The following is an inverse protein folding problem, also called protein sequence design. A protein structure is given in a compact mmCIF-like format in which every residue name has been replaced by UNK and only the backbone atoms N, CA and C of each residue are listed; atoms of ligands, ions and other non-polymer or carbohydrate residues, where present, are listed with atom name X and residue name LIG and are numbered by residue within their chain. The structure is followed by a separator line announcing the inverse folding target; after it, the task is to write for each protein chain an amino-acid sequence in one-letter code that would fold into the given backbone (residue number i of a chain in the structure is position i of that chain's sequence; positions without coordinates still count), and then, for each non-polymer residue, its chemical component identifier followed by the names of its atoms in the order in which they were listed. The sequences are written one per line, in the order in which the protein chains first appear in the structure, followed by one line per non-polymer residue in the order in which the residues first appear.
data_IF_825594086759
#
_entry.id   IF_825594086759
#
_cell.length_a   1.000
_cell.length_b   1.000
_cell.length_c   1.000
_cell.angle_alpha   90.00
_cell.angle_beta   90.00
_cell.angle_gamma   90.00
#
_symmetry.space_group_name_H-M   'P 1'
#
loop_
_entity.id
_entity.type
_entity.pdbx_description
1 polymer ?
#
# COMPACT_ATOMS: atom_id res chain seq x y z
N UNK A 1 24.98 -12.74 40.34
CA UNK A 1 25.29 -11.60 39.62
C UNK A 1 25.41 -12.81 37.89
N UNK A 2 24.22 -11.94 37.19
CA UNK A 2 24.79 -12.03 35.86
C UNK A 2 23.97 -10.74 35.01
N UNK A 3 24.80 -9.86 35.20
CA UNK A 3 23.97 -8.58 34.35
C UNK A 3 24.34 -8.36 32.52
N UNK A 4 23.11 -8.96 32.40
CA UNK A 4 22.52 -9.18 31.21
C UNK A 4 22.22 -7.30 30.85
N UNK A 5 23.66 -6.84 30.14
CA UNK A 5 24.02 -5.82 28.91
C UNK A 5 22.72 -5.95 27.70
N UNK A 6 22.07 -5.01 27.84
CA UNK A 6 21.32 -5.17 26.66
C UNK A 6 21.92 -4.83 25.43
N UNK A 7 21.46 -5.44 24.53
CA UNK A 7 22.23 -6.12 23.20
C UNK A 7 22.52 -4.35 22.64
N UNK A 8 23.48 -3.59 22.47
CA UNK A 8 23.19 -2.34 21.82
C UNK A 8 22.45 -2.72 20.41
N UNK A 9 21.21 -1.52 20.25
CA UNK A 9 20.66 -1.25 18.56
C UNK A 9 21.47 -1.14 17.87
N UNK A 10 21.57 -1.79 16.19
CA UNK A 10 22.47 -1.58 15.25
C UNK A 10 22.33 0.13 15.34
N UNK A 11 23.56 0.34 14.90
CA UNK A 11 23.96 2.12 14.17
C UNK A 11 23.06 2.39 12.99
N UNK A 12 22.31 3.40 13.42
CA UNK A 12 21.27 3.88 12.11
C UNK A 12 21.88 3.80 10.62
N UNK A 13 21.77 3.72 9.82
CA UNK A 13 22.14 3.40 8.24
C UNK A 13 22.53 5.01 8.07
N UNK A 14 23.82 5.23 7.37
CA UNK A 14 24.44 6.39 6.76
C UNK A 14 23.61 6.68 5.91
N UNK A 15 23.32 8.23 5.68
CA UNK A 15 22.53 8.96 4.89
C UNK A 15 23.69 8.76 3.32
N UNK A 16 22.86 8.15 2.33
CA UNK A 16 23.65 8.19 1.61
C UNK A 16 24.00 9.80 0.77
N UNK A 17 24.60 9.76 -0.38
CA UNK A 17 25.05 10.81 -1.22
C UNK A 17 23.43 11.13 -1.48
N UNK A 18 23.04 12.45 -1.74
CA UNK A 18 21.70 12.62 -2.99
C UNK A 18 21.67 11.77 -4.20
N UNK A 19 20.82 11.34 -4.30
CA UNK A 19 20.76 11.40 -5.87
C UNK A 19 20.57 12.72 -6.98
N UNK A 20 20.65 12.89 -7.94
CA UNK A 20 20.98 13.93 -8.91
C UNK A 20 20.06 13.74 -10.06
N UNK A 21 19.36 14.55 -10.24
CA UNK A 21 18.26 15.35 -11.33
C UNK A 21 16.95 14.59 -11.25
N UNK A 22 16.07 14.80 -11.95
CA UNK A 22 15.01 14.31 -11.41
C UNK A 22 14.52 12.69 -11.28
N UNK A 23 13.27 13.02 -10.51
CA UNK A 23 13.22 11.62 -10.10
C UNK A 23 11.69 10.44 -10.46
N UNK A 24 11.82 9.47 -11.04
CA UNK A 24 10.79 8.99 -11.63
C UNK A 24 10.02 9.14 -11.29
N UNK A 25 8.56 9.35 -11.19
CA UNK A 25 7.27 9.30 -10.47
C UNK A 25 6.96 7.98 -10.63
N UNK A 26 7.27 6.87 -11.36
CA UNK A 26 7.12 5.70 -11.25
C UNK A 26 7.95 4.74 -9.90
N UNK A 27 9.03 5.11 -10.03
CA UNK A 27 9.77 4.76 -8.63
C UNK A 27 9.74 5.59 -7.05
N UNK A 28 8.46 6.51 -7.16
CA UNK A 28 8.27 7.35 -5.93
C UNK A 28 6.21 7.12 -6.00
N UNK A 29 5.56 6.60 -6.61
CA UNK A 29 4.23 6.96 -6.33
C UNK A 29 3.95 5.48 -5.19
N UNK A 30 4.80 4.17 -4.95
CA UNK A 30 4.53 3.94 -3.95
C UNK A 30 4.66 4.57 -2.62
N UNK A 31 6.16 4.73 -2.66
CA UNK A 31 6.36 5.58 -1.04
C UNK A 31 5.25 6.54 -0.88
N UNK A 32 4.63 7.40 -1.60
CA UNK A 32 3.92 8.58 -1.85
C UNK A 32 2.55 7.86 -1.43
N UNK A 33 1.70 6.94 -1.89
CA UNK A 33 0.52 6.33 -1.49
C UNK A 33 0.67 5.49 -0.13
N UNK A 34 2.16 5.04 0.28
CA UNK A 34 2.13 4.47 1.91
C UNK A 34 2.18 5.61 2.75
N UNK A 35 3.24 7.01 2.65
CA UNK A 35 2.82 7.78 3.29
C UNK A 35 1.37 8.75 3.44
N UNK A 36 0.64 8.55 2.28
CA UNK A 36 -0.81 9.20 2.43
C UNK A 36 -1.44 8.20 3.25
N UNK A 37 -1.74 6.80 2.87
CA UNK A 37 -2.31 5.82 3.73
C UNK A 37 -2.18 5.50 5.40
N UNK A 38 -0.79 5.86 5.57
CA UNK A 38 0.14 5.36 6.91
C UNK A 38 -0.70 7.64 7.72
N UNK A 39 -0.45 8.43 7.11
CA UNK A 39 -1.34 9.13 7.72
C UNK A 39 -2.44 9.12 8.56
N UNK A 40 -3.37 8.36 7.24
CA UNK A 40 -4.70 8.42 8.04
C UNK A 40 -5.15 7.21 7.92
N UNK A 41 -4.39 6.25 8.36
CA UNK A 41 -4.78 5.21 9.41
C UNK A 41 -3.98 5.37 10.71
N UNK A 42 -2.88 6.60 11.10
CA UNK A 42 -3.08 6.60 11.90
C UNK A 42 -3.78 7.61 12.76
N UNK A 43 -5.51 8.56 11.66
CA UNK A 43 -6.28 9.20 12.30
C UNK A 43 -5.70 10.63 12.75
N UNK A 44 -4.26 10.81 12.41
CA UNK A 44 -3.20 12.03 11.73
C UNK A 44 -3.68 12.30 10.18
N UNK A 45 -4.72 12.60 10.23
CA UNK A 45 -5.27 13.75 8.61
C UNK A 45 -4.14 14.52 8.62
N UNK A 46 -3.78 14.58 7.48
CA UNK A 46 -3.14 16.07 6.88
C UNK A 46 -3.22 17.32 7.38
N UNK A 47 -2.26 18.01 7.93
CA UNK A 47 -2.71 19.11 8.98
C UNK A 47 -2.90 20.75 7.68
N UNK A 48 -3.00 19.94 6.40
CA UNK A 48 -3.33 20.87 5.25
C UNK A 48 -4.97 20.62 4.63
N UNK A 49 -5.28 19.34 5.39
CA UNK A 49 -6.66 18.41 4.64
C UNK A 49 -7.52 18.50 5.85
N UNK A 50 -8.49 18.81 5.59
CA UNK A 50 -9.96 18.46 6.48
C UNK A 50 -10.53 16.83 6.45
N UNK A 51 -9.63 16.74 7.80
CA UNK A 51 -9.60 14.65 8.05
C UNK A 51 -11.38 14.06 7.81
N UNK A 52 -12.33 15.55 7.93
CA UNK A 52 -13.69 14.71 7.65
C UNK A 52 -13.92 14.56 5.85
N UNK A 53 -13.27 15.30 4.93
CA UNK A 53 -13.08 15.48 3.92
C UNK A 53 -12.56 13.92 3.35
N UNK A 54 -11.47 12.95 3.76
CA UNK A 54 -11.08 12.04 3.02
C UNK A 54 -12.16 11.11 3.16
N UNK A 55 -11.96 10.63 2.18
CA UNK A 55 -13.29 9.34 2.26
C UNK A 55 -12.74 7.85 2.36
N UNK A 56 -11.99 7.37 2.79
CA UNK A 56 -10.97 6.43 3.14
C UNK A 56 -11.07 6.09 4.50
N UNK A 57 -12.19 5.18 5.45
CA UNK A 57 -11.75 4.81 6.40
C UNK A 57 -10.36 4.43 7.40
N UNK A 58 -9.93 4.78 8.43
CA UNK A 58 -8.59 4.32 8.87
C UNK A 58 -8.19 3.31 8.88
N UNK A 59 -9.23 1.97 9.18
CA UNK A 59 -9.04 1.00 8.97
C UNK A 59 -8.96 0.00 7.90
N UNK A 60 -9.65 0.66 6.48
CA UNK A 60 -9.37 0.60 5.40
C UNK A 60 -8.34 0.55 4.73
N UNK A 61 -7.44 1.85 5.00
CA UNK A 61 -6.19 2.42 5.03
C UNK A 61 -5.14 1.78 6.19
N UNK A 62 -4.92 1.39 6.95
CA UNK A 62 -4.48 0.32 7.29
C UNK A 62 -4.33 -0.81 7.01
N UNK A 63 -5.77 -1.97 6.62
CA UNK A 63 -5.33 -3.35 5.73
C UNK A 63 -4.94 -2.70 4.42
N UNK A 64 -5.26 -2.04 3.99
CA UNK A 64 -4.14 -1.78 2.51
C UNK A 64 -2.63 -1.83 2.82
N UNK A 65 -2.29 -1.48 3.66
CA UNK A 65 -0.61 -1.40 4.44
C UNK A 65 -0.45 -2.32 4.72
N UNK A 66 -0.87 -3.52 4.65
CA UNK A 66 -1.05 -4.81 5.16
C UNK A 66 -0.11 -5.54 4.36
N UNK A 67 1.24 -6.06 4.98
CA UNK A 67 2.34 -6.73 3.05
C UNK A 67 1.44 -7.69 3.27
N UNK A 68 0.50 -8.24 3.73
CA UNK A 68 -0.48 -10.15 3.44
C UNK A 68 -0.92 -9.82 2.56
N UNK A 69 -0.45 -9.72 1.25
CA UNK A 69 -1.14 -9.40 -0.36
C UNK A 69 -0.51 -8.26 -1.26
N UNK A 70 0.41 -7.73 -0.32
CA UNK A 70 1.24 -6.83 -1.32
C UNK A 70 -0.03 -5.96 -2.08
N UNK A 71 -1.77 -5.45 -1.17
CA UNK A 71 -2.11 -4.21 -1.71
C UNK A 71 -2.00 -2.82 -2.09
N UNK A 72 -1.29 -2.13 -1.36
CA UNK A 72 -0.61 -1.40 -1.22
C UNK A 72 0.31 -1.30 -2.49
N UNK A 73 1.61 -2.51 -2.94
CA UNK A 73 1.88 -2.70 -3.84
C UNK A 73 1.01 -2.53 -5.70
N UNK A 74 0.38 -3.54 -5.27
CA UNK A 74 -0.70 -3.51 -6.23
C UNK A 74 -1.67 -2.06 -6.75
N UNK A 75 -1.66 -1.62 -5.61
CA UNK A 75 -2.52 -0.17 -6.20
C UNK A 75 -1.50 0.66 -6.55
N UNK A 76 -0.25 0.98 -6.23
CA UNK A 76 0.70 1.79 -6.69
C UNK A 76 1.02 1.50 -7.95
N UNK A 77 1.06 0.51 -8.71
CA UNK A 77 1.14 -0.08 -10.10
C UNK A 77 0.12 0.29 -10.93
N UNK A 78 -1.13 0.30 -10.58
CA UNK A 78 -2.45 0.36 -10.75
C UNK A 78 -2.41 2.43 -10.61
N UNK A 79 -2.26 2.82 -9.99
CA UNK A 79 -2.34 4.22 -9.98
C UNK A 79 -1.69 4.71 -10.83
N UNK A 80 -0.04 4.31 -11.29
CA UNK A 80 0.63 4.75 -11.92
C UNK A 80 0.67 4.71 -13.57
N UNK A 81 -0.16 3.52 -13.89
CA UNK A 81 -0.73 3.47 -14.95
C UNK A 81 -2.07 3.58 -15.81
N UNK A 82 -2.49 4.02 -14.70
CA UNK A 82 -4.02 4.96 -14.46
C UNK A 82 -3.69 6.28 -14.78
N UNK A 83 -2.59 6.84 -14.32
CA UNK A 83 -2.28 8.42 -14.48
C UNK A 83 -1.52 8.69 -15.30
N UNK A 84 -1.03 7.78 -16.04
CA UNK A 84 -0.36 7.55 -17.50
C UNK A 84 -1.33 7.55 -18.52
N UNK A 85 -2.27 6.73 -18.53
CA UNK A 85 -3.22 6.37 -19.26
C UNK A 85 -4.29 6.99 -19.28
N UNK A 86 -4.84 7.91 -18.11
CA UNK A 86 -5.60 8.82 -18.42
C UNK A 86 -6.90 8.38 -17.53
N UNK A 87 -7.42 6.78 -17.77
CA UNK A 87 -8.01 6.12 -17.21
C UNK A 87 -8.00 4.94 -16.38
N UNK A 88 -8.78 4.10 -15.96
CA UNK A 88 -9.08 2.97 -14.91
C UNK A 88 -9.14 1.41 -15.58
N UNK A 89 -8.74 0.58 -15.38
CA UNK A 89 -8.74 -0.80 -16.38
C UNK A 89 -10.18 -0.81 -16.29
N UNK A 90 -10.57 -1.59 -17.22
CA UNK A 90 -12.16 -2.01 -17.32
C UNK A 90 -12.50 -3.11 -16.55
N UNK A 91 -13.87 -3.20 -16.18
CA UNK A 91 -14.74 -3.92 -15.05
C UNK A 91 -13.66 -5.15 -15.67
N UNK A 92 -14.12 -6.10 -14.35
CA UNK A 92 -13.62 -7.31 -14.13
C UNK A 92 -15.01 -7.99 -15.20
N UNK A 93 -14.80 -8.82 -15.76
CA UNK A 93 -15.64 -9.80 -17.05
C UNK A 93 -15.57 -11.38 -16.82
N UNK A 94 -16.78 -11.72 -16.39
CA UNK A 94 -17.05 -13.50 -16.19
C UNK A 94 -18.37 -13.34 -17.05
N UNK A 95 -17.94 -14.63 -17.68
CA UNK A 95 -19.49 -15.32 -18.49
C UNK A 95 -20.43 -15.49 -17.97
N UNK A 96 -21.47 -14.28 -18.09
CA UNK A 96 -22.90 -14.17 -17.55
C UNK A 96 -23.02 -13.90 -16.43
N UNK A 97 -22.50 -13.09 -15.58
CA UNK A 97 -22.20 -12.13 -14.63
C UNK A 97 -22.55 -10.56 -15.68
N UNK A 98 -23.86 -9.69 -15.43
CA UNK A 98 -23.87 -8.29 -15.49
C UNK A 98 -22.92 -7.71 -15.01
N UNK A 99 -21.96 -6.89 -16.24
CA UNK A 99 -21.51 -5.91 -15.41
C UNK A 99 -22.68 -4.60 -14.74
N UNK A 100 -22.09 -4.09 -13.87
CA UNK A 100 -23.33 -3.31 -13.52
C UNK A 100 -23.12 -1.88 -14.98
N UNK A 101 -24.06 -1.38 -14.70
CA UNK A 101 -23.77 0.03 -15.42
C UNK A 101 -23.21 1.46 -15.18
N UNK A 102 -21.89 1.45 -15.64
CA UNK A 102 -21.29 2.39 -15.00
C UNK A 102 -21.66 3.52 -15.41
N UNK A 103 -22.18 4.92 -14.37
CA UNK A 103 -22.64 6.05 -15.29
C UNK A 103 -21.27 6.70 -15.70
N UNK A 104 -21.20 8.00 -16.43
CA UNK A 104 -19.81 8.80 -16.74
C UNK A 104 -19.04 8.83 -15.74
N UNK A 105 -17.86 8.20 -15.85
CA UNK A 105 -16.87 8.33 -15.13
C UNK A 105 -16.19 9.42 -14.69
N UNK A 106 -16.32 10.41 -13.78
CA UNK A 106 -15.84 11.76 -13.53
C UNK A 106 -14.26 11.47 -13.29
N UNK A 107 -14.14 9.96 -12.98
CA UNK A 107 -12.32 9.99 -12.73
C UNK A 107 -11.25 10.44 -13.72
N UNK A 108 -11.84 9.95 -14.75
CA UNK A 108 -10.71 10.05 -16.19
C UNK A 108 -9.95 12.04 -16.14
N UNK A 109 -10.64 12.71 -16.06
CA UNK A 109 -10.30 14.59 -16.25
C UNK A 109 -9.27 14.72 -14.47
N UNK A 110 -9.95 14.34 -13.43
CA UNK A 110 -8.94 14.44 -12.64
C UNK A 110 -7.83 13.46 -12.40
N UNK A 111 -7.53 11.83 -13.18
CA UNK A 111 -6.63 11.31 -12.93
C UNK A 111 -5.58 12.17 -13.54
N UNK A 112 -6.10 12.59 -15.30
CA UNK A 112 -5.08 13.28 -16.31
C UNK A 112 -4.44 14.67 -15.23
N UNK A 113 -5.23 15.31 -15.00
CA UNK A 113 -4.91 17.02 -14.29
C UNK A 113 -3.87 16.30 -13.34
N UNK A 114 -4.37 15.85 -12.27
CA UNK A 114 -3.42 14.98 -11.09
C UNK A 114 -2.19 14.24 -11.24
N UNK A 115 -2.22 13.41 -12.06
CA UNK A 115 -1.06 13.02 -13.28
C UNK A 115 -0.20 13.97 -13.52
N UNK A 116 -0.69 14.52 -14.53
CA UNK A 116 0.65 15.94 -14.97
C UNK A 116 0.91 16.62 -13.76
N UNK A 117 -0.21 17.04 -12.54
CA UNK A 117 0.98 17.97 -11.30
C UNK A 117 1.58 17.19 -11.02
N UNK A 118 1.34 16.01 -10.57
CA UNK A 118 2.54 15.17 -10.13
C UNK A 118 3.97 15.01 -10.93
N UNK A 119 3.82 14.61 -12.20
CA UNK A 119 5.03 14.57 -12.93
C UNK A 119 5.50 15.47 -13.20
N UNK A 120 4.79 16.81 -13.22
CA UNK A 120 5.51 18.58 -13.14
C UNK A 120 6.38 18.18 -11.82
N UNK A 121 5.61 17.92 -11.04
CA UNK A 121 6.68 18.18 -9.75
C UNK A 121 7.91 17.57 -9.23
N UNK A 122 7.74 15.90 -9.70
CA UNK A 122 9.19 15.12 -9.38
C UNK A 122 9.93 15.27 -10.51
N UNK A 123 9.73 15.91 -12.09
CA UNK A 123 10.50 16.23 -12.87
C UNK A 123 11.35 17.52 -12.32
N UNK A 124 10.50 18.38 -11.45
CA UNK A 124 11.42 19.36 -10.67
C UNK A 124 12.28 19.13 -10.00
N UNK A 125 12.50 18.45 -9.27
CA UNK A 125 13.11 17.72 -8.19
C UNK A 125 14.81 17.76 -8.70
N UNK A 126 15.42 18.70 -8.06
CA UNK A 126 16.83 19.01 -8.61
C UNK A 126 17.97 17.95 -7.44
N UNK A 127 17.53 17.03 -6.40
CA UNK A 127 18.29 16.28 -5.13
C UNK A 127 16.77 15.38 -4.90
N UNK A 128 17.12 14.39 -4.42
CA UNK A 128 16.60 12.95 -3.31
C UNK A 128 17.43 13.19 -1.72
N UNK A 129 16.94 12.97 -0.81
CA UNK A 129 17.27 13.16 0.30
C UNK A 129 16.51 12.00 0.74
N UNK A 130 16.84 11.49 2.04
CA UNK A 130 16.52 10.33 2.71
C UNK A 130 16.37 11.28 4.60
N UNK A 131 15.64 11.12 5.05
CA UNK A 131 15.70 11.10 6.68
C UNK A 131 14.74 10.45 7.33
N UNK A 132 15.66 10.46 8.88
CA UNK A 132 14.73 9.41 9.58
C UNK A 132 13.90 10.36 10.39
N UNK A 133 12.61 9.18 11.45
CA UNK A 133 12.29 10.07 11.97
C UNK A 133 12.79 10.30 13.41
N UNK A 134 12.83 11.53 14.46
CA UNK A 134 11.57 12.25 14.20
C UNK A 134 11.30 13.23 13.29
N UNK A 135 12.88 13.73 12.05
CA UNK A 135 13.16 14.85 11.73
C UNK A 135 12.30 14.85 10.66
N UNK A 136 12.04 13.97 9.68
CA UNK A 136 10.75 13.55 8.65
C UNK A 136 9.66 14.64 9.24
N UNK A 137 8.81 13.99 10.43
CA UNK A 137 7.90 14.83 10.53
C UNK A 137 8.26 16.15 11.23
N UNK A 138 9.18 16.62 11.90
CA UNK A 138 9.62 18.08 12.34
C UNK A 138 9.59 18.81 11.41
N UNK A 139 10.41 18.26 9.50
CA UNK A 139 10.37 19.06 8.71
C UNK A 139 9.26 19.10 7.92
N UNK A 140 8.33 18.39 7.75
CA UNK A 140 7.26 18.40 7.28
C UNK A 140 5.86 19.24 8.49
N UNK A 141 6.16 19.17 9.44
CA UNK A 141 5.92 20.40 10.28
C UNK A 141 6.45 21.95 10.66
N UNK A 142 7.13 22.03 9.55
CA UNK A 142 7.80 23.34 9.53
C UNK A 142 8.74 23.79 11.24
N UNK A 143 8.58 22.97 12.01
CA UNK A 143 9.45 22.57 13.10
C UNK A 143 10.75 22.88 13.14
N UNK A 144 11.54 22.09 12.23
CA UNK A 144 12.61 21.83 11.71
C UNK A 144 12.82 22.89 10.13
N UNK A 145 13.64 23.79 9.90
CA UNK A 145 13.79 24.30 8.97
C UNK A 145 15.18 24.61 8.24
N UNK A 146 16.24 23.91 9.71
CA UNK A 146 17.35 23.74 8.81
C UNK A 146 17.83 22.35 8.64
N UNK A 147 18.43 21.72 7.77
CA UNK A 147 18.85 20.76 7.69
C UNK A 147 20.42 20.49 7.50
N UNK A 148 21.11 19.67 8.57
CA UNK A 148 22.48 19.43 8.52
C UNK A 148 23.04 18.50 7.73
N UNK A 149 24.26 18.72 6.62
CA UNK A 149 24.83 17.48 6.43
C UNK A 149 26.25 17.58 6.06
N UNK A 150 27.00 16.38 5.97
CA UNK A 150 28.44 16.58 5.70
C UNK A 150 28.55 16.93 4.16
N UNK A 151 29.32 17.91 4.10
CA UNK A 151 29.57 18.35 3.05
C UNK A 151 30.36 17.85 2.02
N UNK A 152 30.02 16.88 1.90
CA UNK A 152 30.31 15.50 1.03
C UNK A 152 29.89 15.13 -0.59
N UNK A 153 30.00 14.59 -1.44
CA UNK A 153 29.11 14.47 -2.56
C UNK A 153 28.39 15.55 -3.47
N UNK A 154 27.52 14.70 -3.83
CA UNK A 154 26.14 15.73 -4.28
C UNK A 154 25.87 16.78 -3.30
N UNK A 155 25.35 16.45 -1.93
CA UNK A 155 25.63 17.61 -1.40
C UNK A 155 25.93 19.18 -1.36
N UNK A 156 27.19 18.87 -1.90
CA UNK A 156 28.02 20.03 -2.65
C UNK A 156 27.42 21.09 -3.34
N UNK A 157 26.51 20.43 -4.65
CA UNK A 157 25.54 20.87 -5.52
C UNK A 157 24.42 21.40 -5.05
N UNK A 158 24.24 21.50 -4.29
CA UNK A 158 22.90 22.37 -3.60
C UNK A 158 23.05 23.93 -3.61
N UNK A 159 22.15 24.32 -3.88
CA UNK A 159 22.59 26.06 -3.99
C UNK A 159 21.03 26.41 -3.95
N UNK A 160 20.83 27.77 -3.43
CA UNK A 160 20.01 28.38 -3.03
C UNK A 160 18.71 28.47 -4.15
N UNK A 161 17.88 28.28 -4.31
CA UNK A 161 16.57 27.94 -5.03
C UNK A 161 16.28 26.56 -5.94
N UNK A 162 17.41 25.01 -5.13
CA UNK A 162 17.05 23.65 -5.48
C UNK A 162 15.79 23.61 -5.01
N UNK A 163 14.89 22.37 -5.79
CA UNK A 163 14.17 21.90 -4.92
C UNK A 163 14.81 20.37 -4.22
N UNK A 164 14.46 20.18 -3.49
CA UNK A 164 14.29 18.85 -2.77
C UNK A 164 13.45 17.90 -2.25
N UNK A 165 13.19 16.82 -2.44
CA UNK A 165 12.33 15.71 -2.36
C UNK A 165 12.65 14.54 -1.07
N UNK A 166 12.56 14.71 -0.06
CA UNK A 166 12.60 13.88 1.30
C UNK A 166 11.72 12.62 1.17
N UNK A 167 12.33 11.62 1.22
CA UNK A 167 11.94 10.35 1.54
C UNK A 167 11.11 10.17 0.36
N UNK A 168 10.95 10.79 -0.84
CA UNK A 168 10.12 10.33 -2.07
C UNK A 168 8.56 10.65 -1.75
N UNK A 169 8.45 11.67 -1.05
CA UNK A 169 6.90 12.25 -0.55
C UNK A 169 6.78 14.05 -0.07
N UNK A 170 7.97 14.44 0.30
CA UNK A 170 7.86 16.24 0.91
C UNK A 170 8.80 16.25 -0.09
N UNK A 171 7.98 17.62 -0.35
CA UNK A 171 8.87 18.55 -1.09
C UNK A 171 9.26 19.98 -0.14
N UNK A 172 10.74 20.28 -0.36
CA UNK A 172 11.22 21.45 0.10
C UNK A 172 12.05 22.10 -0.94
N UNK A 173 11.59 23.91 -0.43
CA UNK A 173 12.44 24.74 -1.34
C UNK A 173 13.94 25.09 -0.47
N UNK A 174 14.90 25.28 -0.81
CA UNK A 174 16.30 25.76 -0.59
C UNK A 174 16.26 27.31 -0.41
N UNK A 175 15.98 28.17 1.02
CA UNK A 175 15.98 28.93 1.35
C UNK A 175 17.93 29.51 0.89
N UNK A 176 18.35 28.63 1.98
CA UNK A 176 19.67 29.00 1.95
C UNK A 176 20.65 27.87 2.32
N UNK A 177 21.92 27.69 1.56
CA UNK A 177 23.06 27.01 1.68
C UNK A 177 24.13 27.45 2.65
N UNK A 178 24.82 27.12 3.78
CA UNK A 178 26.05 27.93 4.34
C UNK A 178 26.92 26.61 4.86
N UNK A 179 28.42 27.07 4.50
CA UNK A 179 29.51 25.91 5.14
C UNK A 179 30.06 25.89 6.44
N UNK A 180 30.12 25.34 7.32
CA UNK A 180 30.54 25.45 8.95
C UNK A 180 31.66 24.53 8.74
N UNK A 181 32.62 25.11 9.76
CA UNK A 181 33.86 23.56 10.10
C UNK A 181 33.90 22.64 10.52
N UNK A 182 32.30 23.08 11.43
CA UNK A 182 32.23 21.79 12.30
C UNK A 182 30.75 21.61 12.56
N UNK A 183 30.10 20.46 13.06
CA UNK A 183 28.48 20.46 13.50
C UNK A 183 28.59 21.70 14.84
N UNK A 184 29.22 21.47 15.77
CA UNK A 184 28.92 22.90 16.96
C UNK A 184 29.06 23.85 16.37
N UNK A 185 29.76 24.03 15.33
CA UNK A 185 30.00 25.74 14.90
C UNK A 185 28.45 25.93 14.17
N UNK A 186 27.53 25.08 13.34
CA UNK A 186 26.80 25.06 12.84
C UNK A 186 25.52 25.29 13.32
N UNK A 187 25.65 24.72 14.70
CA UNK A 187 24.45 24.45 15.48
C UNK A 187 24.22 25.97 16.37
N UNK A 188 25.54 26.21 16.69
CA UNK A 188 25.89 27.35 17.53
C UNK A 188 25.15 28.83 16.07
N UNK A 189 25.12 28.68 15.43
CA UNK A 189 24.97 29.45 14.39
C UNK A 189 23.59 29.68 13.70
N UNK A 190 23.21 28.41 13.48
CA UNK A 190 21.89 28.20 12.80
C UNK A 190 20.82 28.17 13.80
N UNK A 191 21.06 28.70 15.46
CA UNK A 191 20.10 27.97 16.55
C UNK A 191 19.25 26.56 16.44
N UNK A 192 20.22 25.93 17.33
CA UNK A 192 19.90 24.30 17.22
C UNK A 192 18.37 23.61 17.10
N UNK A 193 17.53 25.23 17.84
CA UNK A 193 15.84 24.61 17.81
C UNK A 193 15.29 24.27 15.95
N UNK A 194 16.41 25.01 15.39
CA UNK A 194 16.23 25.20 13.97
C UNK A 194 16.12 23.72 13.39
N UNK A 195 17.66 23.30 13.84
CA UNK A 195 18.33 21.95 13.03
C UNK A 195 17.41 20.59 13.73
N UNK A 196 17.68 20.80 15.25
CA UNK A 196 17.19 19.74 15.98
C UNK A 196 16.46 19.97 16.96
N UNK A 197 14.70 20.41 16.71
CA UNK A 197 13.37 20.91 17.61
C UNK A 197 13.85 20.43 18.98
N UNK A 198 14.02 19.16 18.94
CA UNK A 198 13.97 17.90 20.39
C UNK A 198 15.48 18.25 21.34
N UNK A 199 16.61 19.09 20.71
CA UNK A 199 17.22 19.27 21.46
C UNK A 199 17.92 20.45 21.63
N UNK A 200 18.08 20.87 22.96
CA UNK A 200 18.39 21.91 23.69
C UNK A 200 20.21 22.29 23.94
N UNK A 201 20.93 20.82 23.53
CA UNK A 201 22.13 21.37 24.35
C UNK A 201 23.19 21.15 22.65
N UNK A 202 24.13 21.60 22.43
CA UNK A 202 25.16 21.75 21.59
C UNK A 202 25.43 20.57 21.30
N UNK A 203 26.01 19.85 22.51
CA UNK A 203 27.06 18.94 22.95
C UNK A 203 26.02 17.61 22.58
N UNK A 204 25.16 17.68 22.82
CA UNK A 204 23.59 16.53 22.18
C UNK A 204 23.07 16.49 21.13
N UNK A 205 23.47 17.59 20.38
CA UNK A 205 23.11 17.88 19.06
C UNK A 205 24.10 16.69 18.19
N UNK A 206 25.48 17.21 19.08
CA UNK A 206 26.93 17.37 17.93
C UNK A 206 26.61 15.48 18.22
N UNK A 207 26.36 14.54 19.40
CA UNK A 207 26.17 13.35 19.39
C UNK A 207 24.99 12.59 18.60
N UNK A 208 24.11 13.64 17.97
CA UNK A 208 23.08 13.12 16.97
C UNK A 208 24.02 12.47 15.99
N UNK A 209 24.59 13.80 15.48
CA UNK A 209 25.42 13.83 13.86
C UNK A 209 26.57 12.61 13.85
N UNK A 210 27.20 12.22 15.37
CA UNK A 210 28.28 11.06 15.78
C UNK A 210 27.76 9.75 15.28
N UNK A 211 26.07 9.79 15.19
CA UNK A 211 25.64 8.58 15.14
C UNK A 211 25.71 8.16 13.73
N UNK A 212 26.34 9.38 12.53
CA UNK A 212 26.73 8.93 11.29
C UNK A 212 27.67 9.65 10.81
N UNK A 213 28.37 10.09 11.38
CA UNK A 213 29.65 10.54 10.31
C UNK A 213 30.45 10.84 11.72
N UNK A 214 32.13 10.16 10.99
CA UNK A 214 32.94 10.18 12.40
C UNK A 214 33.95 11.74 12.32
N UNK A 215 34.58 12.24 13.32
CA UNK A 215 34.87 13.51 13.42
C UNK A 215 35.88 13.73 12.34
N UNK A 216 36.92 12.78 11.51
CA UNK A 216 37.85 13.06 10.86
C UNK A 216 37.08 13.35 9.37
N UNK A 217 36.23 12.90 9.41
CA UNK A 217 35.37 13.49 8.19
C UNK A 217 34.66 14.62 7.97
N UNK A 218 34.32 14.69 9.44
CA UNK A 218 33.67 16.70 9.77
C UNK A 218 34.59 17.32 9.48
N UNK A 219 35.66 16.85 10.15
CA UNK A 219 37.34 17.61 9.66
C UNK A 219 38.02 18.41 8.42
N UNK A 220 37.32 16.74 7.43
CA UNK A 220 38.29 16.68 6.12
C UNK A 220 36.94 17.66 5.43
N UNK A 221 35.64 17.76 5.52
CA UNK A 221 34.39 18.19 4.39
C UNK A 221 33.99 19.66 5.32
N UNK A 222 34.14 19.48 6.06
CA UNK A 222 33.37 20.59 6.58
C UNK A 222 32.07 20.10 7.03
N UNK A 223 30.64 20.95 7.38
CA UNK A 223 29.31 20.54 7.50
C UNK A 223 28.55 21.90 6.57
N UNK A 224 26.93 20.93 6.01
CA UNK A 224 26.15 22.42 5.21
C UNK A 224 25.05 22.28 6.30
N UNK A 225 24.68 23.65 6.45
CA UNK A 225 23.20 23.98 6.94
C UNK A 225 22.51 24.27 5.34
N UNK A 226 21.32 23.46 5.35
CA UNK A 226 20.71 23.81 4.04
C UNK A 226 19.49 24.29 4.95
N UNK A 227 18.88 25.81 4.87
CA UNK A 227 18.03 26.28 4.94
C UNK A 227 16.66 25.78 4.24
N UNK A 228 15.19 25.28 4.16
CA UNK A 228 14.52 24.94 4.05
C UNK A 228 13.25 26.08 3.79
N UNK A 229 12.52 25.97 3.14
CA UNK A 229 10.89 25.96 3.47
C UNK A 229 9.99 25.11 2.37
N UNK A 230 8.67 25.34 3.09
CA UNK A 230 7.88 23.66 2.52
C UNK A 230 6.36 24.84 1.59
N UNK A 231 7.12 24.50 0.21
CA UNK A 231 5.88 25.24 -0.81
C UNK A 231 4.61 24.75 -1.06
N UNK A 232 3.96 25.79 -1.51
CA UNK A 232 2.45 25.55 -1.27
C UNK A 232 1.53 24.16 -2.02
N UNK A 233 2.26 23.62 -2.62
CA UNK A 233 1.97 22.52 -3.52
C UNK A 233 2.84 21.71 -3.17
N UNK A 234 2.46 20.26 -3.05
CA UNK A 234 2.79 18.93 -2.24
C UNK A 234 2.36 17.47 -2.71
N UNK A 235 3.34 16.86 -3.55
CA UNK A 235 2.65 15.26 -3.81
C UNK A 235 1.71 14.69 -3.17
N UNK A 236 1.87 14.75 -2.25
CA UNK A 236 0.85 14.15 -0.52
C UNK A 236 -0.13 14.78 -0.62
N UNK A 237 -0.91 15.61 -1.42
CA UNK A 237 -1.88 16.54 -0.85
C UNK A 237 -2.95 16.13 -2.25
N UNK A 238 -1.83 16.17 -3.60
CA UNK A 238 -2.05 15.61 -5.12
C UNK A 238 -2.77 14.28 -5.50
N UNK A 239 -1.61 13.28 -4.29
CA UNK A 239 -2.22 11.33 -4.06
C UNK A 239 -3.44 11.70 -3.37
N UNK A 240 -3.74 12.76 -1.81
CA UNK A 240 -4.79 12.56 -1.49
C UNK A 240 -5.92 12.95 -2.34
N UNK A 241 -5.98 13.59 -3.02
CA UNK A 241 -6.99 14.60 -4.11
C UNK A 241 -7.54 12.98 -5.01
N UNK A 242 -6.28 12.32 -5.76
CA UNK A 242 -6.12 11.35 -6.49
C UNK A 242 -7.06 9.80 -5.51
N UNK A 243 -6.65 9.95 -4.32
CA UNK A 243 -7.74 8.81 -3.28
C UNK A 243 -9.24 9.12 -3.59
N UNK A 244 -9.18 10.24 -2.98
CA UNK A 244 -10.04 10.96 -2.91
C UNK A 244 -11.51 11.18 -4.42
N UNK A 245 -11.04 11.34 -5.33
CA UNK A 245 -11.26 11.08 -6.65
C UNK A 245 -11.94 10.13 -7.08
N UNK A 246 -10.85 8.43 -6.86
CA UNK A 246 -11.43 7.13 -6.81
C UNK A 246 -12.08 6.80 -5.84
N UNK A 247 -11.86 7.34 -4.15
CA UNK A 247 -13.21 6.65 -3.62
C UNK A 247 -12.50 4.86 -3.67
N UNK A 248 -13.68 4.52 -2.95
CA UNK A 248 -13.78 3.15 -2.53
C UNK A 248 -14.02 2.17 -4.20
N UNK A 249 -14.28 2.80 -4.80
CA UNK A 249 -14.94 1.95 -6.32
C UNK A 249 -13.51 1.66 -7.42
N UNK A 250 -13.53 2.84 -7.30
CA UNK A 250 -12.04 3.03 -8.04
C UNK A 250 -10.42 2.63 -7.67
N UNK A 251 -10.37 2.25 -6.55
CA UNK A 251 -9.67 1.31 -5.47
C UNK A 251 -9.92 0.12 -5.76
N UNK A 252 -11.14 -0.27 -5.51
CA UNK A 252 -11.59 -1.72 -5.41
C UNK A 252 -11.21 -2.38 -7.01
N UNK A 253 -11.56 -1.39 -8.30
CA UNK A 253 -11.33 -1.32 -9.62
C UNK A 253 -9.88 -1.68 -9.94
N UNK A 254 -9.39 -0.85 -9.49
CA UNK A 254 -7.75 -1.73 -9.28
C UNK A 254 -6.85 -2.08 -8.65
N UNK A 255 -7.80 -2.59 -8.13
CA UNK A 255 -7.48 -4.00 -7.27
C UNK A 255 -8.11 -5.66 -7.91
N UNK A 256 -8.30 -5.22 -8.94
CA UNK A 256 -8.91 -6.25 -9.99
C UNK A 256 -10.60 -6.91 -9.09
N UNK A 257 -11.43 -5.50 -8.66
CA UNK A 257 -12.69 -6.19 -7.89
C UNK A 257 -13.86 -5.75 -8.75
N UNK A 258 -14.61 -6.34 -8.73
CA UNK A 258 -15.79 -6.17 -9.67
C UNK A 258 -16.43 -5.20 -8.29
N UNK A 259 -17.87 -4.21 -8.92
CA UNK A 259 -18.87 -4.08 -8.18
C UNK A 259 -19.89 -4.44 -9.12
N UNK A 260 -21.05 -5.25 -8.34
CA UNK A 260 -22.06 -5.65 -8.36
C UNK A 260 -23.04 -4.91 -7.07
N UNK A 261 -24.27 -4.75 -7.18
CA UNK A 261 -25.60 -4.75 -6.66
C UNK A 261 -25.25 -5.22 -5.46
N UNK A 262 -24.71 -4.98 -4.07
CA UNK A 262 -24.58 -5.40 -2.95
C UNK A 262 -23.00 -5.75 -2.75
N UNK A 263 -22.09 -4.86 -3.29
CA UNK A 263 -20.79 -4.91 -2.87
C UNK A 263 -21.24 -4.31 -1.66
N UNK A 264 -20.00 -4.50 -0.96
CA UNK A 264 -19.28 -3.94 0.44
C UNK A 264 -18.19 -2.52 -0.15
N UNK A 265 -18.85 -1.49 0.07
CA UNK A 265 -17.74 -0.37 -0.22
C UNK A 265 -16.33 -0.70 0.44
N UNK A 266 -16.19 -0.70 1.42
CA UNK A 266 -14.73 -1.09 2.10
C UNK A 266 -14.29 -2.35 2.39
N UNK A 267 -14.68 -3.22 1.06
CA UNK A 267 -14.58 -4.68 0.68
C UNK A 267 -13.06 -4.72 0.29
N UNK A 268 -12.11 -5.86 1.02
CA UNK A 268 -10.97 -6.18 0.59
C UNK A 268 -10.53 -7.09 0.83
N UNK A 269 -10.09 -7.66 -0.71
CA UNK A 269 -9.36 -9.02 -1.22
C UNK A 269 -8.57 -9.16 0.38
N UNK A 270 -9.15 -10.83 0.97
CA UNK A 270 -8.39 -11.35 1.92
C UNK A 270 -7.11 -11.58 1.62
N UNK A 271 -6.16 -12.14 2.61
CA UNK A 271 -4.37 -12.22 2.23
C UNK A 271 -4.46 -13.87 0.90
N UNK A 272 -4.19 -14.69 0.37
CA UNK A 272 -3.80 -15.63 -0.27
C UNK A 272 -3.74 -16.49 0.35
N UNK A 273 -3.10 -16.85 1.25
CA UNK A 273 -2.60 -17.37 2.94
C UNK A 273 -3.76 -17.63 3.42
N UNK A 274 -4.82 -17.17 3.91
CA UNK A 274 -5.62 -17.20 4.64
C UNK A 274 -7.22 -17.66 3.81
N UNK A 275 -7.08 -17.66 2.50
CA UNK A 275 -7.95 -18.31 1.30
C UNK A 275 -7.70 -20.00 1.55
N UNK A 276 -6.10 -20.13 1.41
CA UNK A 276 -5.90 -21.23 1.06
C UNK A 276 -5.97 -21.88 2.40
N UNK A 277 -5.35 -21.20 3.58
CA UNK A 277 -5.50 -21.73 4.67
C UNK A 277 -6.94 -22.36 5.11
N UNK A 278 -7.99 -21.37 5.33
CA UNK A 278 -9.13 -21.98 5.79
C UNK A 278 -9.82 -23.51 4.29
N UNK A 279 -9.69 -23.45 3.50
CA UNK A 279 -9.83 -24.72 2.75
C UNK A 279 -9.56 -25.73 3.24
N UNK A 280 -7.76 -25.93 3.73
CA UNK A 280 -7.38 -26.60 4.21
C UNK A 280 -7.86 -27.56 5.61
N UNK A 281 -8.49 -26.79 5.92
CA UNK A 281 -9.20 -27.00 7.50
C UNK A 281 -9.69 -28.55 7.50
N UNK A 282 -9.73 -29.26 8.51
CA UNK A 282 -10.15 -30.39 8.67
C UNK A 282 -11.74 -30.55 9.25
N UNK A 283 -12.66 -30.75 8.26
CA UNK A 283 -14.03 -31.16 8.08
C UNK A 283 -14.51 -31.34 9.81
N UNK A 284 -13.75 -32.59 10.20
CA UNK A 284 -14.33 -33.37 11.60
C UNK A 284 -13.12 -33.51 12.65
N UNK A 285 -12.31 -32.66 12.80
CA UNK A 285 -11.05 -32.78 13.27
C UNK A 285 -11.01 -33.62 14.89
N UNK A 286 -11.89 -34.01 15.38
CA UNK A 286 -12.23 -35.03 16.62
C UNK A 286 -12.51 -36.10 16.18
N UNK A 287 -12.52 -36.26 14.56
CA UNK A 287 -12.81 -38.00 14.20
C UNK A 287 -11.17 -38.35 13.71
N UNK A 288 -10.84 -39.04 14.55
CA UNK A 288 -9.28 -39.73 14.35
C UNK A 288 -9.04 -40.35 12.86
N UNK A 289 -9.83 -40.61 12.48
CA UNK A 289 -9.79 -41.33 10.88
C UNK A 289 -10.24 -40.65 9.90
N UNK A 290 -10.78 -39.08 10.15
CA UNK A 290 -11.11 -38.58 8.84
C UNK A 290 -10.12 -37.70 8.76
N UNK A 291 -9.46 -37.54 7.35
CA UNK A 291 -8.28 -36.58 6.94
C UNK A 291 -8.96 -35.28 5.93
N UNK A 292 -10.01 -35.44 5.69
CA UNK A 292 -11.08 -34.80 5.17
C UNK A 292 -10.71 -33.44 5.20
N UNK A 293 -10.41 -32.62 4.27
CA UNK A 293 -10.43 -31.54 4.83
C UNK A 293 -11.96 -30.53 4.26
N UNK A 294 -12.45 -29.46 4.71
CA UNK A 294 -13.94 -28.50 4.20
C UNK A 294 -13.92 -28.74 2.54
N UNK A 295 -12.89 -27.98 2.28
CA UNK A 295 -13.13 -27.76 0.62
C UNK A 295 -13.22 -29.26 0.07
N UNK A 296 -12.19 -30.21 0.42
CA UNK A 296 -12.56 -31.90 -0.44
C UNK A 296 -13.94 -32.12 -0.36
N UNK A 297 -14.59 -32.29 1.00
CA UNK A 297 -16.08 -32.10 1.44
C UNK A 297 -17.25 -31.42 0.47
N UNK A 298 -16.66 -30.35 0.57
CA UNK A 298 -17.33 -29.23 -0.94
C UNK A 298 -17.36 -29.69 -1.85
N UNK A 299 -16.25 -29.91 -2.12
CA UNK A 299 -15.93 -30.29 -3.86
C UNK A 299 -16.54 -31.90 -4.21
N UNK A 300 -16.82 -32.70 -3.24
CA UNK A 300 -17.40 -34.24 -3.74
C UNK A 300 -19.17 -33.84 -3.84
N UNK A 301 -19.50 -32.43 -3.48
CA UNK A 301 -20.60 -32.39 -4.00
C UNK A 301 -20.86 -31.87 -5.03
N UNK A 302 -19.86 -31.00 -5.71
CA UNK A 302 -20.12 -30.47 -6.87
C UNK A 302 -19.68 -30.99 -7.92
N UNK A 303 -18.96 -32.35 -7.71
CA UNK A 303 -18.32 -33.51 -8.58
C UNK A 303 -19.39 -33.94 -9.49
N UNK A 304 -20.58 -34.19 -8.66
CA UNK A 304 -21.88 -34.78 -8.62
C UNK A 304 -22.91 -33.64 -9.81
N UNK A 305 -22.84 -32.75 -9.79
CA UNK A 305 -23.28 -31.45 -10.07
C UNK A 305 -22.66 -30.71 -11.12
N UNK A 306 -21.55 -30.75 -11.38
CA UNK A 306 -21.08 -30.26 -12.80
C UNK A 306 -21.22 -31.05 -13.91
N UNK A 307 -22.08 -30.63 -14.95
CA UNK A 307 -22.64 -31.05 -16.16
C UNK A 307 -21.24 -31.43 -17.36
N UNK A 308 -20.18 -31.14 -16.92
CA UNK A 308 -19.13 -30.91 -17.69
C UNK A 308 -17.95 -31.70 -17.30
N UNK A 309 -17.85 -32.55 -15.68
CA UNK A 309 -17.06 -33.19 -15.31
C UNK A 309 -15.73 -31.73 -15.10
N UNK A 310 -16.08 -30.21 -14.68
CA UNK A 310 -15.26 -29.62 -14.54
C UNK A 310 -14.62 -29.61 -13.30
N UNK A 311 -14.91 -30.01 -12.47
CA UNK A 311 -14.07 -30.24 -11.00
C UNK A 311 -13.66 -31.66 -11.04
N UNK A 312 -13.23 -32.33 -11.79
CA UNK A 312 -12.68 -33.44 -11.92
C UNK A 312 -13.63 -34.69 -11.32
N UNK A 313 -13.21 -35.94 -10.65
CA UNK A 313 -13.94 -37.33 -10.24
C UNK A 313 -13.14 -37.19 -8.67
N UNK A 314 -14.32 -37.22 -8.13
CA UNK A 314 -14.08 -36.97 -6.09
C UNK A 314 -13.99 -38.38 -6.01
N UNK A 315 -13.44 -39.37 -6.73
CA UNK A 315 -13.26 -40.88 -6.10
C UNK A 315 -11.55 -41.23 -5.24
N UNK A 316 -11.76 -42.18 -4.39
CA UNK A 316 -10.64 -42.60 -3.84
C UNK A 316 -10.45 -42.53 -2.80
N UNK A 317 -9.21 -42.10 -2.00
CA UNK A 317 -9.06 -42.04 -0.46
C UNK A 317 -9.18 -40.56 -0.16
N UNK A 318 -9.45 -40.01 1.01
CA UNK A 318 -9.44 -38.74 1.44
C UNK A 318 -8.01 -37.77 0.89
N UNK A 319 -6.87 -38.45 1.25
CA UNK A 319 -6.16 -37.66 0.65
C UNK A 319 -6.01 -37.41 -0.59
N UNK A 320 -6.24 -38.29 -1.55
CA UNK A 320 -6.54 -38.29 -3.11
C UNK A 320 -7.96 -36.93 -3.51
N UNK A 321 -9.21 -36.65 -2.71
CA UNK A 321 -9.99 -36.08 -2.41
C UNK A 321 -9.19 -34.05 -2.14
N UNK A 322 -8.17 -34.65 -1.11
CA UNK A 322 -8.12 -33.32 -0.91
C UNK A 322 -6.36 -32.66 -1.83
N UNK A 323 -5.92 -33.41 -2.41
CA UNK A 323 -4.98 -33.13 -3.09
C UNK A 323 -6.01 -32.53 -4.44
N UNK A 324 -6.80 -33.39 -4.94
CA UNK A 324 -7.99 -32.54 -5.93
C UNK A 324 -8.48 -31.60 -5.38
N UNK A 325 -8.92 -31.20 -4.64
CA UNK A 325 -9.56 -30.00 -4.24
C UNK A 325 -8.39 -28.51 -3.68
N UNK A 326 -7.06 -28.86 -3.37
CA UNK A 326 -5.97 -27.93 -3.52
C UNK A 326 -6.12 -27.55 -5.37
N UNK A 327 -5.69 -28.82 -5.65
CA UNK A 327 -5.58 -28.41 -7.22
C UNK A 327 -6.77 -27.26 -7.88
N UNK A 328 -8.09 -28.06 -7.45
CA UNK A 328 -9.25 -27.06 -8.05
C UNK A 328 -9.15 -25.67 -7.11
N UNK A 329 -8.61 -24.93 -6.00
CA UNK A 329 -8.67 -23.99 -5.54
C UNK A 329 -7.11 -23.23 -6.21
N UNK A 330 -6.34 -23.51 -5.88
CA UNK A 330 -5.05 -23.58 -6.46
C UNK A 330 -5.42 -22.39 -8.23
N UNK A 331 -6.04 -23.42 -9.23
CA UNK A 331 -6.22 -23.38 -10.78
C UNK A 331 -7.78 -21.74 -10.23
N UNK A 332 -8.33 -21.90 -9.77
CA UNK A 332 -9.17 -20.40 -9.31
C UNK A 332 -8.87 -19.47 -8.65
N UNK A 333 -7.47 -19.54 -8.21
CA UNK A 333 -7.12 -18.51 -7.74
C UNK A 333 -6.06 -17.89 -8.70
N UNK A 334 -5.40 -19.09 -9.21
CA UNK A 334 -4.58 -18.39 -10.36
C UNK A 334 -5.25 -17.58 -11.32
N UNK A 335 -6.36 -18.43 -12.20
CA UNK A 335 -6.93 -17.90 -13.38
C UNK A 335 -8.17 -16.94 -12.86
N UNK A 336 -8.27 -16.45 -11.65
CA UNK A 336 -8.95 -15.64 -10.91
C UNK A 336 -9.56 -14.62 -11.99
N UNK A 337 -10.39 -13.95 -12.35
CA UNK A 337 -10.51 -13.05 -13.61
C UNK A 337 -11.98 -11.86 -12.82
N UNK A 338 -12.18 -12.58 -11.84
CA UNK A 338 -13.38 -11.73 -11.42
C UNK A 338 -13.32 -11.99 -9.75
N UNK A 339 -13.14 -11.02 -8.82
CA UNK A 339 -13.56 -11.62 -7.21
C UNK A 339 -14.46 -9.81 -6.96
N UNK A 340 -15.04 -10.56 -5.62
CA UNK A 340 -16.12 -9.60 -5.31
C UNK A 340 -16.20 -9.31 -3.37
N UNK A 341 -16.38 -8.82 -3.30
CA UNK A 341 -17.19 -8.56 -1.59
C UNK A 341 -18.33 -8.07 -2.00
N UNK A 342 -18.80 -9.14 -1.34
CA UNK A 342 -20.66 -8.36 -1.34
C UNK A 342 -21.44 -9.55 -0.30
N UNK A 343 -22.79 -8.68 0.16
CA UNK A 343 -23.77 -9.00 0.70
C UNK A 343 -24.54 -10.37 -0.17
N UNK A 344 -24.84 -11.68 0.77
CA UNK A 344 -25.09 -12.66 0.22
C UNK A 344 -25.66 -12.97 1.00
N UNK A 345 -27.40 -13.73 1.00
CA UNK A 345 -27.97 -14.50 2.19
C UNK A 345 -27.72 -15.91 1.91
N UNK A 346 -28.38 -16.50 3.21
CA UNK A 346 -28.10 -16.12 4.66
C UNK A 346 -26.49 -15.86 5.14
N UNK A 347 -25.34 -15.91 4.65
CA UNK A 347 -24.35 -15.24 4.77
C UNK A 347 -24.18 -14.07 5.50
N UNK A 348 -24.34 -13.23 4.95
CA UNK A 348 -23.93 -11.83 5.12
C UNK A 348 -22.70 -11.35 3.87
N UNK A 349 -21.96 -10.72 4.14
CA UNK A 349 -20.86 -10.45 3.46
C UNK A 349 -20.15 -11.30 3.40
N UNK A 350 -19.43 -11.37 1.90
CA UNK A 350 -18.79 -12.90 1.46
C UNK A 350 -17.91 -12.53 0.55
N UNK A 351 -16.54 -12.88 0.70
CA UNK A 351 -15.27 -12.80 -0.80
C UNK A 351 -15.69 -14.26 -1.92
N UNK A 352 -15.65 -13.44 -3.03
CA UNK A 352 -16.40 -14.36 -4.12
C UNK A 352 -15.27 -14.22 -5.11
N UNK A 353 -14.60 -15.40 -5.75
CA UNK A 353 -14.06 -15.39 -6.60
C UNK A 353 -14.19 -16.41 -7.99
N UNK A 354 -14.36 -15.94 -8.94
CA UNK A 354 -14.58 -16.76 -10.37
C UNK A 354 -13.63 -16.85 -11.37
N UNK A 355 -13.69 -18.07 -12.23
CA UNK A 355 -12.99 -18.28 -13.61
C UNK A 355 -13.95 -17.86 -14.83
N UNK A 356 -13.44 -17.16 -15.86
CA UNK A 356 -14.13 -17.11 -17.12
C UNK A 356 -15.40 -17.76 -17.18
N UNK A 357 -14.86 -19.20 -17.75
CA UNK A 357 -16.37 -19.96 -17.35
C UNK A 357 -17.87 -20.10 -16.32
N UNK A 358 -16.90 -18.96 -15.55
CA UNK A 358 -18.15 -18.94 -14.29
C UNK A 358 -18.00 -19.65 -12.82
N UNK A 359 -17.19 -20.62 -12.81
CA UNK A 359 -17.15 -21.65 -12.12
C UNK A 359 -16.20 -20.82 -10.65
N UNK A 360 -16.38 -20.91 -9.40
CA UNK A 360 -15.76 -19.92 -8.71
C UNK A 360 -15.44 -20.59 -7.05
N UNK A 361 -15.66 -19.74 -6.01
CA UNK A 361 -15.40 -20.55 -4.62
C UNK A 361 -15.46 -19.07 -3.93
N UNK A 362 -16.06 -19.55 -2.68
CA UNK A 362 -15.97 -18.55 -1.82
C UNK A 362 -15.90 -18.27 -0.63
N UNK A 363 -15.48 -17.17 0.59
CA UNK A 363 -15.39 -17.49 1.70
C UNK A 363 -16.25 -16.43 2.85
N UNK A 364 -16.06 -16.80 3.90
CA UNK A 364 -16.23 -15.25 4.65
C UNK A 364 -15.77 -13.72 4.23
N UNK A 365 -16.10 -12.88 4.36
CA UNK A 365 -15.92 -11.63 4.20
C UNK A 365 -14.31 -11.20 4.49
N UNK A 366 -13.51 -12.01 5.54
CA UNK A 366 -12.08 -11.98 6.15
C UNK A 366 -11.54 -12.91 5.58
N UNK A 367 -12.04 -13.98 4.63
CA UNK A 367 -11.46 -15.29 4.15
C UNK A 367 -10.91 -16.13 5.15
N UNK A 368 -10.96 -16.41 6.80
CA UNK A 368 -11.08 -17.09 7.88
C UNK A 368 -12.36 -18.57 7.28
N UNK A 369 -12.82 -18.35 6.77
CA UNK A 369 -14.36 -19.19 6.56
C UNK A 369 -14.58 -19.53 4.99
N UNK A 370 -13.98 -20.92 4.74
CA UNK A 370 -14.54 -21.51 3.20
C UNK A 370 -15.66 -21.71 3.75
N UNK A 371 -16.61 -21.21 2.43
CA UNK A 371 -17.87 -21.09 2.40
C UNK A 371 -18.33 -22.57 1.51
N UNK A 372 -17.92 -23.07 0.14
CA UNK A 372 -18.21 -23.57 -0.76
C UNK A 372 -17.44 -23.21 -2.37
N UNK A 373 -17.82 -24.43 -3.13
CA UNK A 373 -17.78 -24.15 -4.32
C UNK A 373 -18.93 -23.10 -5.11
N UNK A 374 -18.90 -23.00 -6.43
CA UNK A 374 -19.56 -22.18 -7.26
C UNK A 374 -19.89 -22.93 -8.47
N UNK A 375 -20.85 -23.02 -8.50
CA UNK A 375 -21.34 -23.42 -10.76
C UNK A 375 -21.45 -21.83 -10.96
N UNK A 376 -21.44 -22.13 -12.29
CA UNK A 376 -21.37 -20.83 -13.27
C UNK A 376 -23.00 -20.13 -13.62
N UNK A 377 -23.01 -19.07 -13.54
CA UNK A 377 -24.45 -18.58 -13.25
C UNK A 377 -25.21 -19.08 -14.49
N UNK A 378 -26.35 -18.92 -14.07
CA UNK A 378 -27.46 -19.53 -14.54
C UNK A 378 -28.73 -18.53 -14.77
N UNK A 379 -29.38 -18.33 -15.60
CA UNK A 379 -30.38 -17.32 -15.51
C UNK A 379 -31.94 -17.53 -14.63
N UNK A 380 -32.02 -19.13 -14.16
CA UNK A 380 -33.00 -19.44 -13.69
C UNK A 380 -32.72 -19.84 -12.16
N UNK A 381 -31.50 -18.96 -12.18
CA UNK A 381 -30.93 -19.75 -10.73
C UNK A 381 -31.55 -19.36 -9.55
N UNK A 382 -31.44 -17.63 -9.52
CA UNK A 382 -32.70 -17.10 -8.73
C UNK A 382 -34.12 -17.83 -8.32
N UNK A 383 -34.46 -18.32 -9.39
CA UNK A 383 -36.03 -19.10 -9.00
C UNK A 383 -35.89 -20.58 -8.84
N UNK A 384 -34.62 -20.91 -8.61
CA UNK A 384 -34.19 -22.20 -8.03
C UNK A 384 -33.54 -22.09 -6.50
N UNK A 385 -33.51 -21.05 -6.35
CA UNK A 385 -32.83 -20.75 -5.03
C UNK A 385 -31.75 -21.06 -4.84
N UNK A 386 -30.57 -20.42 -5.87
CA UNK A 386 -29.06 -20.46 -5.97
C UNK A 386 -28.72 -22.41 -5.61
N UNK A 387 -28.79 -22.82 -5.86
CA UNK A 387 -28.55 -24.98 -5.76
C UNK A 387 -26.56 -24.37 -5.81
N UNK A 388 -25.97 -23.97 -4.63
CA UNK A 388 -25.13 -24.32 -4.21
C UNK A 388 -24.63 -25.47 -3.82
#
# INVERSE_FOLDING_TARGET
MAISHPAASPAPPRPQSPGVGSVPLSSAIGDLLRFVLSSHAAGAGNPDHDPAAFPLSPSYCARLLDDDGDLCGKLAAGIEQCLEEGRLPGPPAVARIPVAEEGPEEWEAVLLEKGAELKLMYNAVDFELHVQEPYFTQLRAEAKTVEGRLATGNYNRITQGSLLLFNKCLLLNVEAVKKYSSFSEMLQAEIISNVLPDISSIEEGVKVYRKFYTEEREKSYGVLAISVSKPSAQPYTTMTDVLVGLGYDGLGRLLGMARTAGTVPDGLPPPRSALISSCMRLHQPNVKSCSLTDAARALAKHVHRSTKGWWGDASGSDSSKNELASEAIDCLLCDCCWMNVHLTQPYGPVFEIRVHEGYGARWSQDGAKFIGFLEPYTPEGFSKGWKH
#
